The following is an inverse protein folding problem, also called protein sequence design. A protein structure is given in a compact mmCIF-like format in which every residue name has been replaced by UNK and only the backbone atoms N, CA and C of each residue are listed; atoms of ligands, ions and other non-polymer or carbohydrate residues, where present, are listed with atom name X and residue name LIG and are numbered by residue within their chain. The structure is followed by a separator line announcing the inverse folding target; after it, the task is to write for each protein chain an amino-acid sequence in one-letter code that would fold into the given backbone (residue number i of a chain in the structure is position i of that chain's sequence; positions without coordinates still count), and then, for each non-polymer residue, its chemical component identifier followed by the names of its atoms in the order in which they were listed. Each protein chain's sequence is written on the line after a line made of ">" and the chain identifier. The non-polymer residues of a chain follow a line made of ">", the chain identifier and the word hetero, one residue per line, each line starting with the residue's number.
data_IF_497141031193
#
_entry.id   IF_497141031193
#
_cell.length_a   1.000
_cell.length_b   1.000
_cell.length_c   1.000
_cell.angle_alpha   90.00
_cell.angle_beta   90.00
_cell.angle_gamma   90.00
#
_symmetry.space_group_name_H-M   'P 1'
#
loop_
_entity.id
_entity.type
_entity.pdbx_description
1 polymer ?
#
# COMPACT_ATOMS: atom_id res chain seq x y z
N UNK A 1 -1.09 17.65 -9.10
CA UNK A 1 -0.82 16.05 -8.54
C UNK A 1 -1.37 16.34 -7.12
N UNK A 2 -1.58 15.43 -5.94
CA UNK A 2 -2.08 15.37 -4.21
C UNK A 2 -1.35 14.09 -4.38
N UNK A 3 -0.16 14.58 -2.78
CA UNK A 3 0.17 13.46 -2.39
C UNK A 3 0.60 13.64 -1.14
N UNK A 4 0.08 12.21 0.13
CA UNK A 4 0.22 12.46 1.03
C UNK A 4 -1.08 12.38 2.09
N UNK A 5 -1.10 12.97 2.58
CA UNK A 5 -2.75 13.12 4.17
C UNK A 5 -3.56 13.94 3.29
N UNK A 6 -3.24 14.67 1.87
CA UNK A 6 -4.05 15.25 1.11
C UNK A 6 -4.61 14.41 -0.07
N UNK A 7 -3.89 13.34 -0.10
CA UNK A 7 -4.57 12.68 -1.20
C UNK A 7 -5.28 11.28 -0.03
N UNK A 8 -4.68 10.94 0.58
CA UNK A 8 -5.71 9.93 1.46
C UNK A 8 -5.83 10.36 3.03
N UNK A 9 -6.95 10.07 3.43
CA UNK A 9 -7.31 9.95 4.70
C UNK A 9 -6.87 8.91 5.55
N UNK A 10 -5.95 8.48 6.00
CA UNK A 10 -4.88 7.65 6.63
C UNK A 10 -5.54 7.35 8.42
N UNK A 11 -5.85 6.79 8.61
CA UNK A 11 -6.56 6.54 10.18
C UNK A 11 -4.77 6.53 10.58
N UNK A 12 -4.37 7.33 11.63
CA UNK A 12 -3.23 7.48 12.45
C UNK A 12 -2.85 5.97 13.20
N UNK A 13 -2.37 5.14 12.76
CA UNK A 13 -1.34 3.86 13.52
C UNK A 13 -0.08 5.04 13.10
N UNK A 14 0.67 5.85 14.37
CA UNK A 14 1.97 6.15 13.96
C UNK A 14 3.10 5.56 13.09
N UNK A 15 3.14 6.40 12.31
CA UNK A 15 3.97 5.52 11.79
C UNK A 15 4.07 5.12 9.93
N UNK A 16 2.63 4.71 9.71
CA UNK A 16 1.98 4.40 8.27
C UNK A 16 2.00 5.50 6.96
N UNK A 17 1.34 6.74 7.73
CA UNK A 17 1.46 8.15 7.02
C UNK A 17 2.60 8.56 6.63
N UNK A 18 3.39 8.43 7.14
CA UNK A 18 4.78 8.64 6.66
C UNK A 18 5.32 8.06 5.59
N UNK A 19 5.78 6.75 5.69
CA UNK A 19 5.61 5.38 4.59
C UNK A 19 4.95 5.82 3.52
N UNK A 20 3.95 6.43 3.58
CA UNK A 20 2.70 6.65 2.70
C UNK A 20 3.21 8.09 1.59
N UNK A 21 3.44 8.63 2.79
CA UNK A 21 4.23 9.86 1.38
C UNK A 21 5.45 9.90 1.26
N UNK A 22 6.15 9.47 1.68
CA UNK A 22 7.52 8.84 1.04
C UNK A 22 7.22 7.74 -0.22
N UNK A 23 6.29 7.09 -0.34
CA UNK A 23 6.17 6.20 -1.54
C UNK A 23 5.58 7.48 -2.58
N UNK A 24 4.58 8.00 -2.30
CA UNK A 24 4.01 9.16 -3.09
C UNK A 24 4.87 10.16 -3.73
N UNK A 25 5.90 10.58 -3.14
CA UNK A 25 6.81 11.49 -3.56
C UNK A 25 7.97 10.78 -4.37
N UNK A 26 8.62 9.46 -4.14
CA UNK A 26 9.30 8.87 -4.68
C UNK A 26 8.25 8.14 -5.96
N UNK A 27 7.20 8.14 -6.59
CA UNK A 27 6.21 7.97 -7.36
C UNK A 27 6.11 8.69 -8.44
N UNK A 28 5.70 10.29 -7.61
CA UNK A 28 5.70 11.37 -8.89
C UNK A 28 7.57 11.40 -8.89
N UNK A 29 8.67 11.65 -8.82
CA UNK A 29 9.91 11.93 -9.10
C UNK A 29 10.03 10.66 -10.42
N UNK A 30 9.67 9.74 -10.14
CA UNK A 30 9.82 8.23 -11.34
C UNK A 30 8.91 8.96 -12.50
N UNK A 31 7.36 9.20 -12.03
CA UNK A 31 7.04 9.49 -13.75
C UNK A 31 7.24 11.34 -14.00
N UNK A 32 7.92 12.16 -13.24
CA UNK A 32 7.91 13.20 -13.71
C UNK A 32 9.77 12.92 -14.58
N UNK A 33 10.41 12.31 -13.86
CA UNK A 33 12.22 11.61 -14.81
C UNK A 33 11.38 10.99 -15.95
N UNK A 34 10.24 9.85 -16.48
CA UNK A 34 10.05 9.29 -17.20
C UNK A 34 9.52 10.52 -18.44
N UNK A 35 8.61 11.20 -18.16
CA UNK A 35 7.96 12.21 -18.88
C UNK A 35 9.18 13.22 -19.20
N UNK A 36 9.40 13.61 -18.58
CA UNK A 36 10.90 14.25 -19.47
C UNK A 36 11.66 13.99 -20.22
N UNK A 37 12.11 12.13 -19.95
CA UNK A 37 12.87 11.56 -20.69
C UNK A 37 12.45 11.05 -22.44
N UNK A 38 11.18 11.32 -22.00
CA UNK A 38 10.19 11.06 -23.65
C UNK A 38 9.96 12.48 -24.10
N UNK A 39 10.20 13.32 -23.51
CA UNK A 39 9.71 14.77 -23.63
C UNK A 39 8.55 15.62 -23.56
N UNK A 40 7.95 14.74 -22.74
CA UNK A 40 6.61 14.57 -22.25
C UNK A 40 6.29 16.23 -21.27
N UNK A 41 5.38 17.14 -20.78
CA UNK A 41 5.75 17.92 -19.83
C UNK A 41 4.96 17.27 -18.43
N UNK A 42 6.23 17.01 -17.55
CA UNK A 42 5.94 16.20 -16.25
C UNK A 42 4.95 16.68 -15.62
N UNK A 43 4.52 18.25 -15.51
CA UNK A 43 2.80 18.49 -15.47
C UNK A 43 1.67 18.24 -16.00
N UNK A 44 1.53 17.61 -16.97
CA UNK A 44 0.76 17.57 -17.80
C UNK A 44 -0.16 16.42 -17.32
N UNK A 45 -1.67 16.37 -17.20
CA UNK A 45 -2.56 15.18 -17.32
C UNK A 45 -2.21 14.32 -17.52
N UNK A 46 -1.45 13.83 -18.85
CA UNK A 46 -1.17 12.55 -18.49
C UNK A 46 -0.03 12.04 -18.25
N UNK A 47 0.95 12.66 -17.78
CA UNK A 47 2.24 12.35 -16.43
C UNK A 47 1.53 12.27 -14.91
N UNK A 48 0.58 13.24 -15.01
CA UNK A 48 0.00 13.25 -13.62
C UNK A 48 -1.28 11.80 -13.58
N UNK A 49 -1.82 11.19 -14.68
CA UNK A 49 -2.86 10.01 -14.73
C UNK A 49 -1.97 8.97 -14.23
N UNK A 50 -0.51 8.68 -14.85
CA UNK A 50 0.01 7.81 -14.67
C UNK A 50 0.53 7.76 -12.94
N UNK A 51 0.63 8.76 -12.73
CA UNK A 51 1.02 8.82 -10.98
C UNK A 51 -0.60 8.26 -10.57
N UNK A 52 -1.25 8.98 -10.17
CA UNK A 52 -2.31 8.83 -10.15
C UNK A 52 -3.02 7.41 -10.14
N UNK A 53 -2.93 6.13 -11.32
CA UNK A 53 -2.94 4.91 -11.25
C UNK A 53 -2.19 4.03 -10.29
N UNK A 54 -0.95 4.41 -10.39
CA UNK A 54 -0.20 3.88 -9.70
C UNK A 54 -0.26 4.00 -8.10
N UNK A 55 -0.79 5.17 -7.37
CA UNK A 55 -0.87 5.12 -6.27
C UNK A 55 -2.15 4.83 -5.40
N UNK A 56 -2.78 4.69 -6.58
CA UNK A 56 -4.47 4.10 -6.60
C UNK A 56 -5.04 3.26 -5.86
N UNK A 57 -4.07 2.17 -6.70
CA UNK A 57 -3.82 0.56 -6.93
C UNK A 57 -3.55 0.11 -5.35
N UNK A 58 -2.10 0.89 -5.16
CA UNK A 58 -1.55 0.63 -3.66
C UNK A 58 -2.46 0.86 -2.30
N UNK A 59 -2.87 2.26 -2.47
CA UNK A 59 -3.50 2.83 -1.45
C UNK A 59 -4.68 2.48 -1.09
N UNK A 60 -5.62 1.88 -2.55
CA UNK A 60 -6.87 0.77 -2.13
C UNK A 60 -6.53 -0.81 -1.58
N UNK A 61 -5.47 -1.30 -2.20
CA UNK A 61 -4.82 -2.71 -1.50
C UNK A 61 -4.72 -2.78 0.05
N UNK A 62 -3.80 -1.47 0.13
CA UNK A 62 -3.34 -1.27 1.75
C UNK A 62 -4.66 -1.10 2.34
N UNK A 63 -5.32 0.03 1.97
CA UNK A 63 -6.49 -0.07 2.75
C UNK A 63 -7.71 -1.17 2.88
N UNK A 64 -8.23 -1.92 1.72
CA UNK A 64 -8.80 -3.17 1.86
C UNK A 64 -8.19 -4.23 2.62
N UNK A 65 -6.55 -4.38 2.98
CA UNK A 65 -5.84 -4.94 3.71
C UNK A 65 -5.83 -4.69 4.82
N UNK A 66 -6.42 -3.41 5.45
CA UNK A 66 -6.06 -2.82 6.80
C UNK A 66 -7.80 -3.68 7.03
N UNK A 67 -8.90 -3.00 6.42
CA UNK A 67 -10.28 -3.15 6.24
C UNK A 67 -10.93 -4.37 6.75
N UNK A 68 -9.87 -5.85 6.31
CA UNK A 68 -10.22 -7.04 6.37
C UNK A 68 -9.75 -7.30 7.19
N UNK A 69 -8.57 -7.10 7.75
CA UNK A 69 -7.63 -7.21 9.47
C UNK A 69 -8.84 -7.16 10.19
N UNK A 70 -9.29 -5.51 10.19
CA UNK A 70 -9.97 -4.76 11.11
C UNK A 70 -11.18 -5.74 11.45
N UNK A 71 -12.43 -5.94 10.29
CA UNK A 71 -13.56 -6.47 10.25
C UNK A 71 -12.91 -7.90 10.87
N UNK A 72 -12.11 -8.62 10.52
CA UNK A 72 -11.31 -10.12 10.74
C UNK A 72 -11.10 -10.46 12.05
N UNK A 73 -10.85 -9.05 12.99
CA UNK A 73 -10.57 -9.14 14.64
C UNK A 73 -11.87 -8.27 15.11
N UNK A 74 -12.91 -7.18 14.83
CA UNK A 74 -13.93 -6.50 15.50
C UNK A 74 -14.87 -7.21 15.26
N UNK A 75 -15.18 -8.55 14.23
CA UNK A 75 -16.68 -8.84 14.01
C UNK A 75 -16.59 -9.97 14.87
N UNK A 76 -18.32 -10.18 15.78
CA UNK A 76 -17.99 -11.16 16.46
C UNK A 76 -18.95 -12.30 16.16
N UNK A 77 -19.14 -12.19 15.03
CA UNK A 77 -19.83 -13.80 14.34
C UNK A 77 -19.56 -15.06 14.87
N UNK A 78 -20.59 -15.67 14.81
CA UNK A 78 -20.19 -17.09 15.21
C UNK A 78 -19.70 -17.95 14.16
N UNK A 79 -19.23 -17.43 13.11
CA UNK A 79 -18.82 -18.46 11.69
C UNK A 79 -17.06 -17.71 11.82
N UNK A 80 -16.99 -16.41 11.99
CA UNK A 80 -15.77 -15.81 12.14
C UNK A 80 -14.61 -15.88 13.11
N UNK A 81 -15.59 -16.22 14.32
CA UNK A 81 -14.51 -16.88 15.33
C UNK A 81 -13.39 -18.05 15.59
N UNK A 82 -14.51 -18.84 14.95
CA UNK A 82 -13.76 -20.75 14.73
C UNK A 82 -12.49 -20.27 12.98
N UNK A 83 -12.60 -18.87 12.38
CA UNK A 83 -12.22 -19.18 11.14
C UNK A 83 -10.73 -18.04 11.61
N UNK A 84 -10.68 -17.32 13.03
CA UNK A 84 -9.87 -16.99 13.05
C UNK A 84 -8.65 -17.52 14.02
N UNK A 85 -9.20 -18.79 14.60
CA UNK A 85 -8.21 -19.83 15.17
C UNK A 85 -8.01 -20.55 14.27
N UNK A 86 -8.06 -20.65 13.05
CA UNK A 86 -7.79 -21.68 11.98
C UNK A 86 -6.85 -21.08 11.24
N UNK A 87 -7.06 -19.42 10.69
CA UNK A 87 -6.00 -18.38 10.31
C UNK A 87 -4.83 -18.55 11.03
N UNK A 88 -5.19 -18.12 12.33
CA UNK A 88 -3.87 -18.06 13.55
C UNK A 88 -2.90 -19.18 13.48
N UNK A 89 -3.56 -20.18 13.91
CA UNK A 89 -2.90 -22.00 13.44
C UNK A 89 -2.07 -22.40 12.51
N UNK A 90 -2.98 -21.68 11.06
CA UNK A 90 -1.83 -22.20 9.71
C UNK A 90 -1.18 -20.77 10.04
N UNK A 91 -1.28 -20.02 9.77
CA UNK A 91 -0.27 -18.51 9.79
C UNK A 91 0.86 -19.29 10.79
N UNK A 92 1.03 -19.60 11.93
CA UNK A 92 1.92 -20.19 12.90
C UNK A 92 2.60 -21.68 12.22
N UNK A 93 1.72 -22.56 11.34
CA UNK A 93 2.11 -23.66 11.53
C UNK A 93 2.92 -23.11 9.76
N UNK A 94 2.61 -22.45 8.79
CA UNK A 94 2.78 -22.54 7.44
C UNK A 94 4.35 -21.35 7.63
N UNK A 95 5.12 -21.55 7.67
CA UNK A 95 6.55 -20.99 7.87
C UNK A 95 6.58 -19.91 6.36
N UNK A 96 6.48 -20.67 5.41
CA UNK A 96 6.17 -19.80 4.13
C UNK A 96 5.48 -18.83 4.43
N UNK A 97 3.74 -19.05 4.95
CA UNK A 97 2.90 -17.95 4.84
C UNK A 97 3.39 -17.00 5.80
N UNK A 98 3.69 -17.38 7.07
CA UNK A 98 4.45 -16.20 8.09
C UNK A 98 5.50 -15.62 7.17
N UNK A 99 6.65 -15.91 6.24
CA UNK A 99 7.69 -14.95 5.56
C UNK A 99 7.08 -14.36 4.68
N UNK A 100 5.40 -14.80 4.05
CA UNK A 100 5.15 -13.73 3.27
C UNK A 100 4.20 -13.08 3.58
N UNK A 101 3.42 -12.84 4.78
CA UNK A 101 3.25 -12.31 5.47
C UNK A 101 4.15 -10.85 6.00
N UNK A 102 5.15 -11.41 6.78
CA UNK A 102 6.07 -10.32 6.72
C UNK A 102 6.70 -9.53 5.89
N UNK A 103 6.62 -10.53 4.59
CA UNK A 103 7.49 -9.33 3.29
C UNK A 103 6.11 -8.67 3.12
N UNK A 104 4.87 -8.60 2.83
CA UNK A 104 3.67 -7.68 2.46
C UNK A 104 3.63 -6.94 3.95
N UNK A 105 4.06 -6.89 4.71
CA UNK A 105 4.39 -6.42 6.09
C UNK A 105 5.59 -5.13 5.94
N UNK A 106 6.44 -5.81 5.50
CA UNK A 106 7.69 -5.20 5.67
C UNK A 106 8.25 -5.00 4.22
N UNK A 107 7.22 -3.38 3.61
CA UNK A 107 7.41 -2.64 2.71
C UNK A 107 7.81 -3.05 1.62
N UNK A 108 8.51 -4.29 0.88
CA UNK A 108 9.25 -4.95 0.40
C UNK A 108 8.33 -5.40 -0.81
N UNK A 109 7.41 -4.23 -1.58
CA UNK A 109 6.77 -4.31 -2.66
C UNK A 109 7.50 -4.17 -4.00
N UNK A 110 7.56 -4.99 -5.22
CA UNK A 110 7.76 -5.74 -6.52
C UNK A 110 7.69 -4.20 -7.36
N UNK A 111 7.10 -2.88 -6.94
CA UNK A 111 6.81 -1.78 -7.46
C UNK A 111 7.23 -0.53 -6.57
N UNK A 112 8.31 -0.81 -5.55
CA UNK A 112 8.68 0.50 -5.18
C UNK A 112 9.19 1.99 -6.11
N UNK A 113 8.84 3.15 -5.79
CA UNK A 113 9.76 4.16 -6.18
C UNK A 113 11.40 3.65 -6.35
N UNK A 114 11.82 4.33 -7.36
CA UNK A 114 13.29 4.41 -7.59
C UNK A 114 14.37 4.59 -6.35
N UNK A 115 13.75 5.53 -5.62
CA UNK A 115 14.24 6.26 -4.49
C UNK A 115 14.03 5.70 -3.14
N UNK A 116 13.29 4.28 -2.98
CA UNK A 116 12.98 3.77 -2.50
C UNK A 116 13.21 1.97 -1.87
N UNK A 117 14.07 1.50 -3.33
CA UNK A 117 14.96 0.23 -3.34
C UNK A 117 16.43 0.70 -2.95
#
# INVERSE_FOLDING_TARGET
>A
ALVGDAAHRINPLAGQGLNLGFKDVGALIDVMCDARDVGLDPGSDVSLERYEKWRRFDATAAAMFMDGIDKAFTNDSAVLKPLRGLALSLAQKITPLRQALARQASADQAHLPSLMR
#
